data_IF_590410350405
#
_entry.id   IF_590410350405
#
_cell.length_a   1.000
_cell.length_b   1.000
_cell.length_c   1.000
_cell.angle_alpha   90.00
_cell.angle_beta   90.00
_cell.angle_gamma   90.00
#
_symmetry.space_group_name_H-M   'P 1'
#
loop_
_entity.id
_entity.type
_entity.pdbx_description
1 polymer ?
#
# COMPACT_ATOMS: atom_id res chain seq x y z
N UNK A 1 -5.30 -60.60 -18.14
CA UNK A 1 -5.14 -59.42 -18.31
C UNK A 1 -6.08 -58.70 -18.55
N UNK A 2 -6.82 -58.10 -18.16
CA UNK A 2 -8.20 -57.26 -18.63
C UNK A 2 -7.95 -56.47 -17.52
N UNK A 3 -7.62 -54.43 -17.98
CA UNK A 3 -7.74 -53.98 -17.33
C UNK A 3 -8.97 -52.48 -16.16
N UNK A 4 -8.79 -52.58 -14.98
CA UNK A 4 -9.25 -52.01 -14.19
C UNK A 4 -9.62 -50.34 -14.43
N UNK A 5 -10.65 -49.60 -14.43
CA UNK A 5 -10.87 -48.24 -14.67
C UNK A 5 -10.67 -47.32 -14.34
N UNK A 6 -9.54 -46.16 -14.77
CA UNK A 6 -9.77 -44.70 -14.21
C UNK A 6 -11.17 -44.30 -13.39
N UNK A 7 -10.50 -43.47 -11.87
CA UNK A 7 -11.75 -42.51 -11.64
C UNK A 7 -11.40 -40.89 -11.67
N UNK A 8 -12.36 -40.85 -12.56
CA UNK A 8 -12.30 -39.85 -12.85
C UNK A 8 -13.24 -38.34 -11.74
N UNK A 9 -12.26 -37.58 -11.84
CA UNK A 9 -12.92 -36.70 -10.65
C UNK A 9 -14.02 -35.09 -11.32
N UNK A 10 -14.82 -35.11 -11.15
CA UNK A 10 -15.83 -34.26 -12.01
C UNK A 10 -15.01 -33.00 -11.88
N UNK A 11 -14.72 -32.36 -13.19
CA UNK A 11 -14.42 -31.07 -12.94
C UNK A 11 -15.80 -30.18 -12.90
N UNK A 12 -15.74 -29.27 -11.92
CA UNK A 12 -16.86 -27.96 -11.44
C UNK A 12 -15.92 -26.80 -12.67
N UNK A 13 -17.12 -26.51 -13.03
CA UNK A 13 -17.33 -25.32 -13.88
C UNK A 13 -17.44 -24.09 -13.03
N UNK A 14 -16.05 -23.31 -12.62
CA UNK A 14 -16.31 -22.38 -12.47
C UNK A 14 -16.15 -21.13 -13.38
N UNK A 15 -17.25 -20.08 -13.51
CA UNK A 15 -17.48 -19.09 -14.65
C UNK A 15 -16.30 -18.29 -14.01
N UNK A 16 -16.46 -17.61 -15.12
CA UNK A 16 -15.18 -16.51 -15.62
C UNK A 16 -15.44 -15.30 -14.33
N UNK A 17 -15.35 -15.49 -13.33
CA UNK A 17 -15.31 -14.03 -12.36
C UNK A 17 -13.77 -13.58 -12.26
N UNK A 18 -13.05 -12.93 -12.81
CA UNK A 18 -12.09 -12.08 -12.47
C UNK A 18 -12.47 -11.05 -10.94
N UNK A 19 -11.72 -11.60 -10.18
CA UNK A 19 -11.94 -10.65 -9.13
C UNK A 19 -11.04 -9.37 -9.28
N UNK A 20 -11.65 -7.96 -8.70
CA UNK A 20 -11.21 -6.95 -8.52
C UNK A 20 -9.97 -6.76 -8.24
N UNK A 21 -9.21 -7.68 -7.36
CA UNK A 21 -7.74 -7.97 -6.85
C UNK A 21 -7.23 -8.18 -8.34
N UNK A 22 -7.32 -8.16 -9.59
CA UNK A 22 -6.54 -8.46 -10.39
C UNK A 22 -5.81 -6.53 -10.99
N UNK A 23 -6.88 -5.81 -11.03
CA UNK A 23 -6.52 -4.32 -11.21
C UNK A 23 -5.57 -4.14 -10.49
N UNK A 24 -6.02 -4.55 -8.76
CA UNK A 24 -4.91 -3.73 -7.79
C UNK A 24 -3.63 -4.26 -8.01
N UNK A 25 -3.08 -5.20 -8.81
CA UNK A 25 -2.24 -5.72 -8.86
C UNK A 25 -1.22 -5.11 -10.07
N UNK A 26 -1.93 -4.97 -11.34
CA UNK A 26 -1.44 -4.15 -12.22
C UNK A 26 -0.95 -2.92 -11.44
N UNK A 27 -2.05 -2.15 -10.61
CA UNK A 27 -1.62 -0.93 -9.95
C UNK A 27 -0.71 -0.58 -9.37
N UNK A 28 -0.71 -1.68 -8.19
CA UNK A 28 0.87 -2.45 -7.63
C UNK A 28 2.16 -2.38 -8.23
N UNK A 29 1.83 -2.98 -9.51
CA UNK A 29 3.31 -3.26 -10.35
C UNK A 29 3.43 -1.79 -10.55
N UNK A 30 2.57 -0.65 -11.07
CA UNK A 30 2.59 0.70 -11.36
C UNK A 30 3.33 1.68 -10.35
N UNK A 31 3.02 1.07 -9.15
CA UNK A 31 3.50 1.48 -7.50
C UNK A 31 4.66 1.33 -7.47
N UNK A 32 5.36 0.02 -7.70
CA UNK A 32 6.44 -0.82 -7.54
C UNK A 32 7.42 0.39 -8.45
N UNK A 33 6.76 0.26 -9.88
CA UNK A 33 7.64 1.03 -11.13
C UNK A 33 7.60 2.16 -10.67
N UNK A 34 6.71 3.12 -10.08
CA UNK A 34 7.30 4.41 -9.73
C UNK A 34 8.30 4.49 -8.60
N UNK A 35 7.84 3.72 -7.61
CA UNK A 35 9.97 3.74 -6.27
C UNK A 35 10.80 3.13 -7.33
N UNK A 36 10.86 2.69 -8.47
CA UNK A 36 11.88 2.31 -8.91
C UNK A 36 12.56 3.39 -9.59
N UNK A 37 12.18 4.63 -9.78
CA UNK A 37 12.52 5.48 -10.37
C UNK A 37 12.96 6.68 -9.36
N UNK A 38 12.45 7.06 -8.11
CA UNK A 38 12.86 7.67 -6.77
C UNK A 38 14.33 6.64 -6.69
N UNK A 39 14.45 5.89 -6.78
CA UNK A 39 15.52 4.92 -6.20
C UNK A 39 17.01 4.66 -7.08
N UNK A 40 16.84 5.50 -8.31
CA UNK A 40 18.06 5.42 -9.16
C UNK A 40 18.71 7.16 -9.09
N UNK A 41 17.89 7.95 -8.46
CA UNK A 41 18.32 9.26 -7.96
C UNK A 41 19.25 9.88 -7.01
N UNK A 42 20.25 9.52 -6.92
CA UNK A 42 21.22 10.32 -5.26
C UNK A 42 21.45 11.22 -5.91
N UNK A 43 21.26 12.31 -5.20
CA UNK A 43 21.66 13.58 -4.96
C UNK A 43 21.86 14.29 -3.73
N UNK A 44 23.15 14.82 -3.21
CA UNK A 44 23.52 14.79 -1.71
C UNK A 44 22.93 16.47 -1.90
N UNK A 45 22.26 16.99 -0.46
CA UNK A 45 21.89 18.77 -0.17
C UNK A 45 23.58 18.84 1.13
N UNK A 46 24.56 19.32 0.87
CA UNK A 46 24.98 19.85 2.10
C UNK A 46 24.53 21.34 2.31
N UNK A 47 24.48 22.03 2.78
CA UNK A 47 25.14 21.95 4.36
C UNK A 47 25.37 23.67 4.30
N UNK A 48 24.93 23.93 6.08
CA UNK A 48 25.26 25.07 6.66
C UNK A 48 25.04 26.12 7.18
N UNK A 49 24.76 26.98 8.25
CA UNK A 49 24.56 28.59 8.89
C UNK A 49 23.34 29.14 9.19
N UNK A 50 23.22 29.14 10.66
CA UNK A 50 23.97 29.62 12.15
C UNK A 50 23.32 30.82 11.86
N UNK A 51 21.94 31.69 12.95
CA UNK A 51 22.37 31.95 14.40
C UNK A 51 21.83 33.28 14.37
N UNK A 52 21.90 34.23 15.48
CA UNK A 52 20.32 34.29 16.56
C UNK A 52 19.74 35.82 17.05
N UNK A 53 19.10 35.75 18.02
CA UNK A 53 18.77 36.74 18.85
C UNK A 53 17.08 37.65 18.69
N UNK A 54 15.90 37.73 19.58
CA UNK A 54 16.38 38.81 20.71
C UNK A 54 15.23 38.37 21.65
N UNK A 55 15.07 37.99 22.85
CA UNK A 55 14.19 38.13 23.79
C UNK A 55 13.04 39.48 24.13
N UNK A 56 11.74 38.86 24.78
CA UNK A 56 11.53 40.06 25.61
C UNK A 56 10.35 39.31 26.54
N UNK A 57 10.29 39.57 27.91
CA UNK A 57 9.36 38.76 28.78
C UNK A 57 8.26 39.88 29.60
N UNK A 58 7.04 38.92 29.98
CA UNK A 58 6.49 39.78 30.25
C UNK A 58 4.79 38.87 30.78
N UNK A 59 4.97 38.43 32.23
CA UNK A 59 3.83 38.26 33.45
C UNK A 59 2.96 37.36 33.02
N UNK A 60 2.95 36.22 33.85
CA UNK A 60 1.62 35.35 34.70
C UNK A 60 0.98 36.41 35.66
N UNK A 61 -0.59 36.42 36.19
CA UNK A 61 -1.10 34.76 35.68
C UNK A 61 -2.97 34.41 35.91
N UNK A 62 -3.17 34.02 35.42
CA UNK A 62 -4.94 33.13 36.01
C UNK A 62 -5.20 31.95 35.21
N UNK A 63 -5.27 30.90 35.99
CA UNK A 63 -5.83 29.20 35.43
C UNK A 63 -7.48 29.66 36.11
N UNK A 64 -8.79 29.55 35.79
CA UNK A 64 -8.89 27.99 35.76
C UNK A 64 -9.65 26.85 34.31
N UNK A 65 -9.38 25.97 34.44
CA UNK A 65 -10.51 24.60 33.79
C UNK A 65 -9.77 23.68 32.80
N UNK A 66 -9.35 22.83 32.56
CA UNK A 66 -9.53 22.03 31.26
C UNK A 66 -10.14 22.18 30.33
N UNK A 67 -9.74 22.79 28.66
CA UNK A 67 -10.98 22.92 27.86
C UNK A 67 -11.25 21.39 27.65
N UNK A 68 -12.64 21.68 27.40
CA UNK A 68 -13.13 20.58 27.33
C UNK A 68 -13.02 20.66 25.80
N UNK A 69 -12.54 19.19 25.33
CA UNK A 69 -12.30 18.86 24.29
C UNK A 69 -13.42 18.83 23.10
N UNK A 70 -13.68 19.32 22.30
CA UNK A 70 -15.08 19.62 21.07
C UNK A 70 -14.93 18.46 20.88
N UNK A 71 -15.71 17.19 21.47
CA UNK A 71 -16.21 16.25 20.77
C UNK A 71 -16.44 16.54 19.23
N UNK A 72 -15.47 16.49 18.40
CA UNK A 72 -15.84 16.58 16.82
C UNK A 72 -17.48 15.66 16.80
N UNK A 73 -18.08 15.44 16.16
CA UNK A 73 -18.92 14.31 15.63
C UNK A 73 -18.40 13.83 14.47
N UNK A 74 -17.67 13.13 14.42
CA UNK A 74 -16.58 12.12 13.21
C UNK A 74 -18.14 11.65 12.56
N UNK A 75 -18.37 12.52 11.82
CA UNK A 75 -19.33 12.23 10.72
C UNK A 75 -19.49 10.92 9.84
N UNK A 76 -18.96 9.76 10.35
CA UNK A 76 -18.92 8.54 9.77
C UNK A 76 -19.67 7.65 10.14
N UNK A 77 -20.03 7.15 10.11
CA UNK A 77 -21.46 5.95 10.65
C UNK A 77 -20.47 5.05 11.54
N UNK A 78 -20.39 4.92 12.73
CA UNK A 78 -19.69 4.36 13.75
C UNK A 78 -19.33 3.02 13.00
N UNK A 79 -19.96 1.82 12.02
CA UNK A 79 -19.75 0.80 12.00
C UNK A 79 -18.55 0.37 10.88
N UNK A 80 -18.44 1.58 10.39
CA UNK A 80 -17.41 0.91 8.87
C UNK A 80 -15.98 1.72 8.96
N UNK A 81 -15.00 0.59 9.11
CA UNK A 81 -13.94 1.21 9.44
C UNK A 81 -12.98 0.77 8.39
N UNK A 82 -12.30 1.06 7.45
CA UNK A 82 -11.47 0.92 6.45
C UNK A 82 -10.41 -0.16 6.60
N UNK A 83 -10.10 -1.38 5.99
CA UNK A 83 -9.39 -2.47 6.88
C UNK A 83 -8.29 -2.48 5.88
N UNK A 84 -6.81 -2.92 6.25
CA UNK A 84 -5.70 -3.06 5.42
C UNK A 84 -5.89 -3.74 4.74
N UNK A 85 -5.35 -4.09 3.24
CA UNK A 85 -5.34 -5.18 2.61
C UNK A 85 -3.96 -5.22 1.69
N UNK A 86 -3.61 -4.39 2.05
CA UNK A 86 -1.33 -4.26 1.44
C UNK A 86 -0.91 -3.33 2.06
N UNK A 87 0.41 -3.96 2.38
CA UNK A 87 1.65 -2.29 2.38
C UNK A 87 2.65 -3.01 1.96
N UNK A 88 3.21 -2.06 1.59
CA UNK A 88 4.86 -1.62 0.39
C UNK A 88 5.72 -1.31 1.73
N UNK A 89 6.86 -2.00 1.42
CA UNK A 89 7.74 -1.59 2.06
C UNK A 89 8.95 -1.41 1.45
N UNK A 90 10.25 -0.60 2.06
CA UNK A 90 11.49 -1.07 1.20
C UNK A 90 12.55 -1.15 3.09
N UNK A 91 13.94 -1.57 2.57
CA UNK A 91 14.87 -1.75 3.27
C UNK A 91 15.71 -1.97 2.77
N UNK A 92 16.73 -1.64 3.34
CA UNK A 92 18.47 -1.56 2.38
C UNK A 92 19.26 -2.59 3.31
N UNK A 93 19.66 -3.66 2.76
CA UNK A 93 20.26 -5.05 3.43
C UNK A 93 21.81 -4.21 3.18
N UNK A 94 22.30 -3.24 2.89
CA UNK A 94 23.72 -2.76 3.41
C UNK A 94 24.86 -3.39 2.33
N UNK A 95 24.53 -3.96 1.39
CA UNK A 95 25.98 -4.77 1.10
C UNK A 95 25.36 -5.13 -0.56
N UNK A 96 26.28 -5.10 -1.59
CA UNK A 96 26.32 -5.87 -2.67
C UNK A 96 25.78 -7.40 -2.66
N UNK A 97 24.51 -7.58 -3.26
CA UNK A 97 24.10 -9.15 -3.42
C UNK A 97 24.31 -9.46 -5.01
N UNK A 98 25.19 -10.80 -4.87
CA UNK A 98 24.96 -11.63 -6.48
C UNK A 98 23.83 -12.27 -6.35
N UNK A 99 22.81 -11.41 -7.62
CA UNK A 99 21.40 -11.98 -7.64
C UNK A 99 21.32 -13.89 -8.23
N UNK A 100 22.16 -14.03 -8.81
CA UNK A 100 22.45 -15.43 -9.47
C UNK A 100 22.75 -16.42 -8.50
N UNK A 101 23.67 -16.30 -7.40
CA UNK A 101 23.85 -16.93 -6.60
C UNK A 101 22.92 -17.27 -5.44
N UNK A 102 22.01 -16.40 -5.18
CA UNK A 102 20.65 -16.05 -4.54
C UNK A 102 19.90 -17.10 -5.13
N UNK A 103 19.61 -16.89 -6.06
CA UNK A 103 18.27 -17.51 -7.23
C UNK A 103 19.20 -19.32 -7.09
N UNK A 104 20.25 -19.78 -7.32
CA UNK A 104 20.26 -20.99 -7.03
C UNK A 104 19.98 -21.80 -6.33
N UNK A 105 20.55 -21.12 -4.88
CA UNK A 105 20.43 -21.37 -3.85
C UNK A 105 19.61 -21.05 -2.76
N UNK A 106 18.38 -20.29 -3.30
CA UNK A 106 16.85 -20.03 -2.58
C UNK A 106 16.22 -20.92 -3.08
N UNK A 107 15.22 -21.55 -2.52
CA UNK A 107 14.08 -22.68 -2.98
C UNK A 107 12.89 -21.89 -3.76
N UNK A 108 12.61 -20.71 -3.09
CA UNK A 108 11.43 -19.72 -3.39
C UNK A 108 11.98 -18.65 -3.91
N UNK A 109 12.68 -18.43 -5.04
CA UNK A 109 13.58 -17.59 -5.73
C UNK A 109 13.33 -17.46 -7.30
N UNK A 110 12.84 -16.52 -7.72
CA UNK A 110 12.75 -16.76 -9.24
C UNK A 110 13.95 -15.43 -9.66
N UNK A 111 14.58 -15.93 -10.80
CA UNK A 111 15.29 -14.44 -11.34
C UNK A 111 15.32 -14.60 -13.19
N UNK A 112 15.24 -13.54 -13.50
CA UNK A 112 15.10 -13.42 -14.59
C UNK A 112 16.05 -12.35 -14.86
N UNK A 113 17.33 -12.05 -15.53
CA UNK A 113 17.79 -10.55 -15.61
C UNK A 113 16.35 -10.08 -17.04
N UNK A 114 16.95 -10.88 -18.28
CA UNK A 114 16.10 -10.40 -19.57
C UNK A 114 14.84 -9.53 -19.13
N UNK A 115 14.00 -10.17 -18.59
CA UNK A 115 12.59 -9.98 -17.99
C UNK A 115 12.65 -8.20 -16.96
N UNK A 116 13.49 -8.67 -15.58
CA UNK A 116 13.09 -8.19 -14.51
C UNK A 116 14.83 -7.74 -13.50
N UNK A 117 14.98 -6.90 -13.64
CA UNK A 117 16.97 -7.10 -12.56
C UNK A 117 16.98 -7.39 -11.67
N UNK A 118 15.66 -7.39 -10.89
CA UNK A 118 15.78 -8.41 -9.24
C UNK A 118 14.98 -9.42 -9.28
N UNK A 119 15.95 -9.93 -7.84
CA UNK A 119 15.07 -11.40 -7.93
C UNK A 119 14.05 -11.30 -6.84
N UNK A 120 13.08 -12.28 -7.32
CA UNK A 120 11.74 -12.38 -6.55
C UNK A 120 11.83 -13.28 -5.53
N UNK A 121 11.48 -13.15 -4.34
CA UNK A 121 11.66 -14.27 -3.56
C UNK A 121 9.84 -13.96 -2.43
N UNK A 122 9.86 -15.70 -2.33
CA UNK A 122 8.28 -15.43 -1.48
C UNK A 122 8.53 -17.02 -0.23
N UNK A 123 7.70 -16.17 0.24
CA UNK A 123 7.52 -16.49 1.58
C UNK A 123 6.30 -16.55 2.06
N UNK A 124 5.90 -17.99 2.94
CA UNK A 124 4.31 -18.07 3.08
C UNK A 124 3.75 -17.30 4.13
N UNK A 125 4.54 -17.07 5.57
CA UNK A 125 4.34 -16.78 6.78
C UNK A 125 5.33 -15.69 7.29
N UNK A 126 4.98 -14.43 7.78
CA UNK A 126 3.70 -13.96 6.38
C UNK A 126 3.83 -13.88 5.17
N UNK A 127 2.63 -14.06 4.17
CA UNK A 127 2.01 -14.61 2.57
C UNK A 127 2.70 -13.30 1.99
N UNK A 128 4.16 -13.30 2.13
CA UNK A 128 4.54 -11.54 1.18
C UNK A 128 5.40 -12.18 -0.14
N UNK A 129 5.84 -11.29 -0.45
CA UNK A 129 6.95 -11.09 -1.67
C UNK A 129 8.21 -9.94 -1.55
N UNK A 130 9.41 -10.65 -1.72
CA UNK A 130 10.35 -9.62 -1.75
C UNK A 130 11.15 -9.36 -3.10
N UNK A 131 11.16 -8.11 -3.69
CA UNK A 131 12.22 -7.66 -4.44
C UNK A 131 13.48 -7.28 -4.24
N UNK A 132 14.42 -8.13 -4.40
CA UNK A 132 15.74 -8.17 -4.22
C UNK A 132 16.45 -7.18 -5.32
N UNK A 133 17.42 -6.74 -4.84
CA UNK A 133 17.96 -5.69 -5.70
C UNK A 133 19.87 -5.95 -5.97
N UNK A 134 20.61 -5.96 -7.08
CA UNK A 134 21.85 -6.23 -7.06
C UNK A 134 22.61 -5.57 -5.83
N UNK A 135 21.84 -3.78 -5.37
CA UNK A 135 22.43 -2.54 -5.15
C UNK A 135 22.63 -3.25 -3.72
N UNK A 136 21.61 -4.22 -2.96
CA UNK A 136 21.26 -4.40 -1.73
C UNK A 136 19.53 -3.96 -1.49
N UNK A 137 19.31 -2.89 -1.81
CA UNK A 137 17.48 -2.41 -1.84
C UNK A 137 16.82 -4.02 -1.87
N UNK A 138 15.74 -3.93 -0.92
CA UNK A 138 14.83 -4.62 -1.22
C UNK A 138 14.06 -4.05 -1.18
N UNK A 139 12.31 -4.68 -1.49
CA UNK A 139 11.19 -3.97 -1.97
C UNK A 139 10.14 -5.31 -1.30
N UNK A 140 9.41 -5.58 0.00
CA UNK A 140 8.51 -5.96 0.41
C UNK A 140 7.05 -5.70 0.33
N UNK A 141 6.30 -6.59 -0.44
CA UNK A 141 4.80 -6.87 -0.39
C UNK A 141 4.40 -7.92 -0.21
N UNK A 142 2.55 -7.27 -0.07
CA UNK A 142 1.82 -8.27 0.38
C UNK A 142 1.51 -8.52 2.14
N UNK A 143 1.61 -7.82 2.59
CA UNK A 143 1.62 -7.97 4.12
C UNK A 143 0.19 -6.79 4.66
N UNK A 144 -0.32 -7.86 5.25
CA UNK A 144 -1.69 -7.07 5.68
C UNK A 144 -1.51 -5.93 7.08
N UNK A 145 -0.52 -5.81 8.07
CA UNK A 145 -0.33 -4.80 8.67
C UNK A 145 1.55 -4.42 8.80
N UNK A 146 1.71 -3.68 9.20
CA UNK A 146 3.17 -2.83 9.34
C UNK A 146 3.95 -3.67 10.17
N UNK A 147 3.83 -4.28 11.54
CA UNK A 147 4.09 -5.44 11.82
C UNK A 147 4.74 -6.33 11.49
N UNK A 148 3.65 -7.03 10.67
CA UNK A 148 3.97 -7.95 9.68
C UNK A 148 4.47 -8.05 8.76
N UNK A 149 4.90 -6.89 7.87
CA UNK A 149 5.62 -6.33 6.82
C UNK A 149 6.82 -6.08 7.31
N UNK A 150 7.52 -5.44 8.55
CA UNK A 150 8.16 -5.23 9.08
C UNK A 150 9.00 -7.00 9.58
N UNK A 151 8.02 -7.62 9.88
CA UNK A 151 8.85 -9.15 10.35
C UNK A 151 8.99 -9.95 8.75
N UNK A 152 8.39 -9.75 7.83
CA UNK A 152 8.66 -10.40 6.89
C UNK A 152 9.98 -9.65 6.48
N UNK A 153 10.01 -8.64 5.87
CA UNK A 153 11.63 -7.76 5.54
C UNK A 153 12.69 -8.50 6.50
N UNK A 154 12.40 -8.51 8.20
CA UNK A 154 13.84 -9.31 8.65
C UNK A 154 13.76 -10.72 8.25
N UNK A 155 12.93 -11.43 8.32
CA UNK A 155 13.07 -12.62 7.28
C UNK A 155 13.56 -13.12 6.27
N UNK A 156 13.42 -12.23 5.31
CA UNK A 156 14.05 -11.84 4.22
C UNK A 156 15.48 -11.89 4.13
N UNK A 157 15.95 -10.90 5.04
CA UNK A 157 17.20 -10.67 5.69
C UNK A 157 18.16 -11.48 5.85
N UNK A 158 17.27 -12.22 6.87
CA UNK A 158 17.73 -13.50 7.55
C UNK A 158 18.42 -14.36 6.41
N UNK A 159 17.39 -14.67 5.03
CA UNK A 159 17.04 -15.61 4.25
C UNK A 159 19.06 -15.74 3.79
N UNK A 160 19.10 -13.74 3.10
CA UNK A 160 20.00 -13.75 2.22
C UNK A 160 21.57 -13.66 3.65
N UNK A 161 21.24 -13.75 4.36
CA UNK A 161 22.77 -13.46 5.75
C UNK A 161 22.94 -15.31 5.60
N UNK A 162 22.01 -16.27 5.52
CA UNK A 162 22.15 -17.80 5.66
C UNK A 162 22.72 -17.92 4.18
N UNK A 163 22.72 -17.26 3.29
CA UNK A 163 23.05 -17.83 1.99
C UNK A 163 24.85 -17.37 1.56
N UNK A 164 25.49 -16.10 2.92
CA UNK A 164 26.66 -16.30 3.18
C UNK A 164 27.14 -14.37 2.56
N UNK A 165 26.15 -13.46 2.42
CA UNK A 165 25.77 -12.60 2.56
C UNK A 165 25.98 -11.70 3.79
N UNK A 166 27.07 -10.66 4.17
CA UNK A 166 26.83 -9.84 5.44
C UNK A 166 25.46 -8.81 5.10
N UNK A 167 24.25 -9.06 4.94
CA UNK A 167 23.19 -8.22 4.83
C UNK A 167 22.79 -7.73 6.31
N UNK A 168 22.52 -6.11 6.27
CA UNK A 168 22.05 -5.68 7.64
C UNK A 168 20.34 -5.34 7.26
N UNK A 169 19.87 -5.07 8.80
CA UNK A 169 18.67 -4.15 8.45
C UNK A 169 18.43 -2.89 8.58
N UNK A 170 18.93 -2.03 7.22
CA UNK A 170 18.65 -0.84 7.88
C UNK A 170 17.93 0.17 6.89
N UNK A 171 17.46 1.14 7.31
CA UNK A 171 16.62 2.05 6.83
C UNK A 171 15.40 1.51 6.17
N UNK A 172 14.43 0.81 6.99
CA UNK A 172 13.10 -0.05 7.29
C UNK A 172 12.07 1.05 6.95
N UNK A 173 11.23 1.38 5.77
CA UNK A 173 10.08 2.26 5.28
C UNK A 173 9.22 2.07 4.74
N UNK A 174 8.16 2.19 5.57
CA UNK A 174 6.62 2.19 4.31
C UNK A 174 6.60 2.88 3.47
N UNK A 175 6.72 2.26 2.51
CA UNK A 175 6.82 3.52 1.18
C UNK A 175 4.55 2.99 0.86
N UNK A 176 3.86 2.24 0.81
CA UNK A 176 2.65 2.74 0.48
C UNK A 176 1.55 2.05 1.67
N UNK A 177 0.63 2.44 1.73
CA UNK A 177 -0.05 1.16 2.24
C UNK A 177 -2.06 1.13 1.51
N UNK A 178 -2.66 -0.18 1.78
CA UNK A 178 -3.89 0.24 0.89
C UNK A 178 -4.66 -0.43 2.03
N UNK A 179 -5.93 0.37 1.80
CA UNK A 179 -7.08 -0.06 2.37
C UNK A 179 -8.20 -0.19 1.71
N UNK A 180 -9.09 -0.71 1.84
CA UNK A 180 -10.64 -1.04 1.52
C UNK A 180 -11.25 -0.82 2.84
N UNK A 181 -12.54 -0.50 2.29
CA UNK A 181 -13.91 -0.53 2.95
C UNK A 181 -15.25 -0.74 2.10
N UNK A 182 -16.56 -1.19 2.57
CA UNK A 182 -17.57 -1.42 1.55
C UNK A 182 -18.51 -0.38 2.32
N UNK A 183 -19.37 0.66 1.73
CA UNK A 183 -19.92 1.77 2.61
C UNK A 183 -21.29 1.06 2.56
N UNK A 184 -21.85 -0.34 1.70
CA UNK A 184 -23.17 -0.91 1.78
C UNK A 184 -24.05 -0.24 1.10
N UNK A 185 -23.85 0.63 -0.08
CA UNK A 185 -24.53 1.17 -0.18
C UNK A 185 -24.64 1.88 -2.02
N UNK A 186 -25.29 1.54 -2.94
CA UNK A 186 -25.04 1.89 -4.00
C UNK A 186 -24.50 3.79 -4.73
N UNK A 187 -24.16 3.59 -5.18
CA UNK A 187 -23.58 5.47 -5.34
C UNK A 187 -23.20 5.61 -6.93
N UNK A 188 -24.25 6.85 -6.92
CA UNK A 188 -24.37 7.70 -8.48
C UNK A 188 -23.20 8.10 -8.88
N UNK A 189 -22.16 7.81 -9.34
CA UNK A 189 -20.56 7.89 -9.76
C UNK A 189 -20.68 9.33 -10.95
N UNK A 190 -22.18 9.13 -11.77
CA UNK A 190 -22.46 10.16 -12.72
C UNK A 190 -22.55 11.68 -12.24
N UNK A 191 -23.43 11.75 -10.66
CA UNK A 191 -23.29 12.46 -9.92
C UNK A 191 -22.40 13.25 -9.63
N UNK A 192 -21.50 12.44 -8.60
CA UNK A 192 -20.18 12.69 -8.06
C UNK A 192 -19.13 12.97 -9.00
N UNK A 193 -18.91 12.59 -10.04
CA UNK A 193 -18.05 13.06 -10.75
C UNK A 193 -18.44 14.87 -11.52
N UNK A 194 -19.60 15.24 -11.69
CA UNK A 194 -20.38 16.32 -11.80
C UNK A 194 -19.97 17.14 -10.87
N UNK A 195 -20.28 17.05 -9.69
CA UNK A 195 -20.47 18.03 -8.66
C UNK A 195 -18.50 17.93 -8.28
N UNK A 196 -17.72 17.20 -8.28
CA UNK A 196 -16.33 16.92 -7.54
C UNK A 196 -15.37 16.84 -9.21
N UNK A 197 -15.88 17.39 -10.63
CA UNK A 197 -14.88 17.32 -11.65
C UNK A 197 -13.03 17.28 -11.30
N UNK A 198 -13.10 18.64 -10.59
CA UNK A 198 -11.41 19.19 -10.07
C UNK A 198 -10.96 17.59 -9.73
N UNK A 199 -11.41 16.62 -8.85
CA UNK A 199 -10.66 15.63 -8.34
C UNK A 199 -11.04 14.42 -8.95
N UNK A 200 -11.99 14.18 -8.93
CA UNK A 200 -12.97 12.80 -9.71
C UNK A 200 -12.62 12.54 -11.13
N UNK A 201 -12.08 11.62 -11.30
CA UNK A 201 -12.23 10.84 -13.27
C UNK A 201 -12.85 9.66 -13.52
N UNK A 202 -13.98 9.64 -14.13
CA UNK A 202 -14.73 8.15 -14.35
C UNK A 202 -14.93 8.49 -15.54
N UNK A 203 -14.32 7.17 -16.32
CA UNK A 203 -14.32 6.42 -17.87
C UNK A 203 -14.62 5.45 -17.39
N UNK A 204 -16.23 4.96 -17.58
CA UNK A 204 -16.42 3.22 -17.32
C UNK A 204 -16.12 2.53 -18.47
N UNK A 205 -16.37 2.96 -19.65
CA UNK A 205 -15.27 2.50 -20.81
C UNK A 205 -13.91 1.97 -20.71
N UNK A 206 -13.37 3.00 -20.03
CA UNK A 206 -11.29 2.52 -19.82
C UNK A 206 -11.36 1.57 -18.38
N UNK A 207 -12.51 2.11 -17.16
CA UNK A 207 -12.16 1.56 -16.26
C UNK A 207 -13.75 1.72 -15.50
N UNK A 208 -13.79 0.70 -14.49
CA UNK A 208 -15.43 0.71 -13.57
C UNK A 208 -15.33 1.58 -12.72
N UNK A 209 -14.69 1.93 -12.12
CA UNK A 209 -14.47 2.77 -10.97
C UNK A 209 -14.28 3.98 -11.19
N UNK A 210 -14.90 5.08 -10.21
CA UNK A 210 -14.61 6.47 -10.21
C UNK A 210 -12.88 6.74 -9.85
N UNK A 211 -12.31 7.64 -10.28
CA UNK A 211 -10.67 7.61 -9.59
C UNK A 211 -11.12 9.47 -8.77
N UNK A 212 -10.94 9.15 -7.37
CA UNK A 212 -10.79 10.04 -6.80
C UNK A 212 -9.57 10.53 -6.12
N UNK A 213 -9.23 11.86 -6.31
CA UNK A 213 -7.73 12.37 -6.13
C UNK A 213 -8.05 13.56 -4.70
N UNK A 214 -7.56 13.39 -3.53
CA UNK A 214 -7.89 13.93 -2.48
C UNK A 214 -6.48 14.34 -2.36
N UNK A 215 -6.67 15.48 -1.66
CA UNK A 215 -5.80 16.65 -2.00
C UNK A 215 -5.08 16.33 -0.50
N UNK A 216 -5.84 16.68 0.54
CA UNK A 216 -5.24 16.34 2.01
C UNK A 216 -6.35 15.16 2.83
N UNK A 217 -5.71 14.02 3.25
CA UNK A 217 -4.32 14.06 2.84
C UNK A 217 -4.05 13.50 1.52
N UNK A 218 -2.94 13.39 0.58
CA UNK A 218 -2.76 13.09 -0.38
C UNK A 218 -2.95 11.92 -0.47
N UNK A 219 -4.21 11.42 -1.05
CA UNK A 219 -4.28 10.19 -1.22
C UNK A 219 -5.43 9.72 -2.29
N UNK A 220 -5.57 8.60 -2.94
CA UNK A 220 -6.25 8.20 -4.44
C UNK A 220 -7.28 7.25 -3.93
N UNK A 221 -8.23 7.47 -3.99
CA UNK A 221 -9.77 6.64 -3.97
C UNK A 221 -9.97 5.93 -5.42
N UNK A 222 -10.41 4.63 -5.00
CA UNK A 222 -11.19 4.07 -6.15
C UNK A 222 -12.77 3.61 -5.63
N UNK A 223 -13.96 4.21 -6.56
CA UNK A 223 -15.25 3.93 -5.82
C UNK A 223 -16.08 3.87 -7.00
N UNK A 224 -16.03 2.57 -6.46
CA UNK A 224 -17.05 1.47 -7.64
C UNK A 224 -18.69 1.65 -7.32
N UNK A 225 -19.57 1.74 -8.21
CA UNK A 225 -20.90 1.77 -8.16
C UNK A 225 -21.49 0.91 -6.92
N UNK A 226 -21.02 -0.24 -6.56
CA UNK A 226 -21.28 -1.19 -5.78
C UNK A 226 -21.15 -0.44 -4.51
N UNK A 227 -20.76 0.29 -4.04
CA UNK A 227 -19.94 1.33 -2.47
C UNK A 227 -19.13 0.92 -2.27
N UNK A 228 -18.32 0.09 -2.73
CA UNK A 228 -16.71 -0.61 -2.34
C UNK A 228 -15.78 0.92 -2.52
N UNK A 229 -14.86 0.80 -1.54
CA UNK A 229 -13.81 1.92 -1.59
C UNK A 229 -12.33 1.09 -1.50
N UNK A 230 -11.46 1.30 -2.64
CA UNK A 230 -10.08 1.08 -2.28
C UNK A 230 -9.40 2.57 -1.74
N UNK A 231 -8.32 2.66 -1.46
CA UNK A 231 -7.65 3.99 -0.33
C UNK A 231 -6.04 3.53 -0.82
N UNK A 232 -4.99 4.00 -1.68
CA UNK A 232 -3.86 4.26 -1.77
C UNK A 232 -3.17 5.16 -1.73
N UNK A 233 -1.95 4.86 -1.24
CA UNK A 233 -0.96 6.19 -1.69
C UNK A 233 -0.64 6.54 0.06
N UNK A 234 -1.22 6.02 0.95
CA UNK A 234 -0.83 6.14 2.90
C UNK A 234 0.53 5.71 2.96
N UNK A 235 1.24 6.61 3.78
CA UNK A 235 2.39 5.94 4.25
C UNK A 235 1.55 5.85 5.77
N UNK A 236 0.89 6.03 6.53
CA UNK A 236 0.48 6.23 7.61
C UNK A 236 -0.84 5.71 7.71
N UNK A 237 -1.12 4.63 8.31
CA UNK A 237 -2.83 4.22 9.02
C UNK A 237 -3.89 5.21 8.75
N UNK A 238 -3.12 6.39 9.56
CA UNK A 238 -4.05 7.72 9.90
C UNK A 238 -4.82 7.98 9.00
N UNK A 239 -4.06 8.26 8.01
CA UNK A 239 -4.50 9.18 6.84
C UNK A 239 -5.46 8.32 5.86
N UNK A 240 -5.69 6.81 5.78
CA UNK A 240 -6.33 6.31 5.86
C UNK A 240 -7.77 6.20 5.92
N UNK A 241 -7.75 6.39 7.51
CA UNK A 241 -9.14 6.79 8.11
C UNK A 241 -9.17 8.12 7.97
N UNK A 242 -8.43 9.16 7.90
CA UNK A 242 -8.58 10.86 8.12
C UNK A 242 -9.21 10.60 6.41
N UNK A 243 -8.61 9.98 5.60
CA UNK A 243 -9.16 10.09 4.14
C UNK A 243 -10.63 9.49 3.69
N UNK A 244 -11.08 8.09 4.79
CA UNK A 244 -12.38 7.60 4.58
C UNK A 244 -13.19 8.76 5.58
N UNK A 245 -13.27 9.55 6.59
CA UNK A 245 -13.87 10.51 7.55
C UNK A 245 -14.26 11.27 6.32
N UNK A 246 -13.40 12.14 5.79
CA UNK A 246 -13.61 13.23 4.55
C UNK A 246 -15.05 12.59 3.48
N UNK A 247 -14.62 11.57 2.88
CA UNK A 247 -14.80 10.95 1.84
C UNK A 247 -16.40 11.02 2.13
N UNK A 248 -16.59 9.85 3.10
CA UNK A 248 -17.91 9.07 3.75
C UNK A 248 -19.17 9.67 3.54
N UNK A 249 -19.11 10.96 3.93
CA UNK A 249 -20.44 11.77 3.69
C UNK A 249 -20.83 12.57 2.45
N UNK A 250 -19.68 12.63 1.77
CA UNK A 250 -19.73 12.88 0.24
C UNK A 250 -20.64 11.88 -0.18
N UNK A 251 -20.49 10.52 -0.08
CA UNK A 251 -20.95 9.44 -0.62
C UNK A 251 -22.24 9.21 -0.45
N UNK A 252 -22.25 9.20 1.22
CA UNK A 252 -24.09 8.96 1.59
C UNK A 252 -24.84 10.26 0.52
N UNK A 253 -24.16 11.35 0.41
CA UNK A 253 -25.45 12.39 -0.06
C UNK A 253 -25.28 12.18 -1.93
N UNK A 254 -24.59 11.17 -2.52
CA UNK A 254 -24.66 10.44 -3.67
C UNK A 254 -25.32 9.06 -3.47
N UNK A 255 -25.79 8.42 -2.70
CA UNK A 255 -26.25 7.19 -2.33
C UNK A 255 -27.55 7.03 -3.67
N UNK A 256 -27.71 5.98 -4.34
CA UNK A 256 -28.65 5.89 -5.10
C UNK A 256 -29.56 5.44 -4.27
N UNK A 257 -31.00 5.99 -4.61
CA UNK A 257 -32.47 5.80 -4.00
C UNK A 257 -33.12 4.36 -5.03
#
# INVERSE_FOLDING_TARGET
>A
DVPCPGFGIPKCPTANRKPAYAVGVHFLKALCDGLHRDMSSGATPTGAGSTPHSASAGLFPSTPGPPMTPITPASADPGIVPQLQNIVSTVNLGCKLDLKKIALHARNAEYNPKRFAAVIMRIREPRTTALIFSSGKMVCTGAKSEEQSRLAARKYARIIQKLGFDAKFLDFKIQNMVGSCDVRFPIRLEGLVLTHSQFSSYEPELFPGLIYRMVKPRIVLLIFVSGKVVLTGAKVRSEIYEAFDNIYPILKGFRKQ
#
